data_IF_792391371763
#
_entry.id   IF_792391371763
#
_cell.length_a   1.000
_cell.length_b   1.000
_cell.length_c   1.000
_cell.angle_alpha   90.00
_cell.angle_beta   90.00
_cell.angle_gamma   90.00
#
_symmetry.space_group_name_H-M   'P 1'
#
loop_
_entity.id
_entity.type
_entity.pdbx_description
1 polymer ?
#
# COMPACT_ATOMS: atom_id res chain seq x y z
N UNK A 1 -1.23 -0.65 -10.78
CA UNK A 1 -1.25 0.64 -10.46
C UNK A 1 -2.81 0.40 -9.75
N UNK A 2 -2.77 0.91 -8.80
CA UNK A 2 -4.31 1.21 -8.01
C UNK A 2 -4.81 0.59 -8.07
N UNK A 3 -5.04 -1.28 -7.83
CA UNK A 3 -5.79 -2.44 -7.91
C UNK A 3 -6.60 -2.12 -6.94
N UNK A 4 -6.99 -1.58 -6.39
CA UNK A 4 -8.15 -1.46 -5.27
C UNK A 4 -9.38 -0.39 -5.70
N UNK A 5 -9.19 0.12 -6.93
CA UNK A 5 -9.82 1.30 -7.39
C UNK A 5 -11.49 1.02 -7.82
N UNK A 6 -11.46 -0.30 -7.57
CA UNK A 6 -12.45 -0.78 -8.53
C UNK A 6 -13.50 -1.69 -7.55
N UNK A 7 -12.90 -1.89 -6.22
CA UNK A 7 -13.61 -2.31 -5.20
C UNK A 7 -14.14 -1.62 -3.97
N UNK A 8 -15.12 -1.98 -3.07
CA UNK A 8 -15.77 -1.29 -2.13
C UNK A 8 -14.43 -1.54 -1.08
N UNK A 9 -15.17 -0.94 0.36
CA UNK A 9 -13.95 -0.11 1.29
C UNK A 9 -13.61 -1.76 1.84
N UNK A 10 -14.37 -2.65 2.33
CA UNK A 10 -13.74 -3.94 3.18
C UNK A 10 -13.03 -4.72 2.16
N UNK A 11 -13.37 -5.06 1.04
CA UNK A 11 -13.09 -5.65 -0.42
C UNK A 11 -11.26 -5.17 -0.75
N UNK A 12 -11.44 -4.03 -0.81
CA UNK A 12 -9.83 -2.90 -1.11
C UNK A 12 -8.79 -3.50 0.44
N UNK A 13 -9.17 -3.14 1.67
CA UNK A 13 -8.54 -4.05 3.17
C UNK A 13 -8.34 -5.31 2.84
N UNK A 14 -8.91 -6.21 2.92
CA UNK A 14 -8.65 -7.59 1.91
C UNK A 14 -7.36 -7.63 1.41
N UNK A 15 -7.42 -7.25 0.24
CA UNK A 15 -6.90 -7.63 -0.83
C UNK A 15 -5.46 -6.88 -0.52
N UNK A 16 -5.61 -6.19 0.12
CA UNK A 16 -4.18 -5.32 0.82
C UNK A 16 -3.27 -6.61 2.15
N UNK A 17 -4.40 -6.76 2.89
CA UNK A 17 -3.42 -7.89 3.85
C UNK A 17 -3.33 -9.32 3.13
N UNK A 18 -4.21 -10.07 2.17
CA UNK A 18 -3.85 -10.60 1.51
C UNK A 18 -2.38 -10.52 0.94
N UNK A 19 -2.36 -9.37 0.23
CA UNK A 19 -0.90 -9.29 -0.60
C UNK A 19 0.31 -9.02 0.49
N UNK A 20 0.27 -8.35 1.61
CA UNK A 20 1.01 -7.88 2.84
C UNK A 20 1.58 -9.73 3.10
N UNK A 21 0.24 -10.23 3.61
CA UNK A 21 0.95 -11.67 4.13
C UNK A 21 1.40 -12.62 3.26
N UNK A 22 1.34 -12.85 1.62
CA UNK A 22 2.16 -13.09 0.35
C UNK A 22 3.34 -12.34 0.69
N UNK A 23 3.64 -11.31 0.61
CA UNK A 23 4.99 -10.86 0.43
C UNK A 23 5.93 -11.12 1.76
N UNK A 24 5.17 -11.53 3.35
CA UNK A 24 6.07 -12.02 4.01
C UNK A 24 6.35 -13.66 3.89
N UNK A 25 5.02 -14.07 3.70
CA UNK A 25 5.52 -15.82 3.61
C UNK A 25 6.32 -15.94 2.10
N UNK A 26 6.64 -14.84 1.33
CA UNK A 26 7.33 -15.31 0.05
C UNK A 26 8.99 -14.91 0.42
N UNK A 27 9.16 -13.89 1.32
CA UNK A 27 10.38 -13.05 1.46
C UNK A 27 9.97 -11.97 0.03
N UNK A 28 8.85 -11.69 -0.33
CA UNK A 28 8.96 -10.92 -1.59
C UNK A 28 8.70 -9.39 -1.27
N UNK A 29 9.17 -8.20 -1.24
CA UNK A 29 8.62 -6.80 -1.54
C UNK A 29 7.60 -6.39 -2.70
N UNK A 30 6.66 -6.07 -1.94
CA UNK A 30 5.01 -5.32 -2.37
C UNK A 30 5.01 -4.08 -2.30
N UNK A 31 5.39 -3.50 -4.03
CA UNK A 31 5.14 -2.04 -3.51
C UNK A 31 3.78 -1.55 -4.35
N UNK A 32 2.82 -0.60 -3.57
CA UNK A 32 1.68 -0.43 -3.76
C UNK A 32 1.50 1.12 -4.48
N UNK A 33 0.92 1.28 -5.09
CA UNK A 33 -0.03 2.90 -5.51
C UNK A 33 -0.74 3.01 -5.59
N UNK A 34 -1.31 4.04 -4.82
CA UNK A 34 -2.61 4.37 -4.46
C UNK A 34 -2.97 5.76 -3.55
N UNK A 35 -3.94 6.12 -4.05
CA UNK A 35 -4.58 7.73 -3.17
C UNK A 35 -5.14 7.34 -2.08
N UNK A 36 -5.55 6.08 -1.57
CA UNK A 36 -6.20 5.83 -0.23
C UNK A 36 -5.71 5.88 0.71
N UNK A 37 -6.05 6.81 1.77
CA UNK A 37 -5.22 7.26 2.78
C UNK A 37 -5.37 6.02 3.82
N UNK A 38 -6.86 4.80 3.64
CA UNK A 38 -7.19 3.69 4.49
C UNK A 38 -6.03 2.81 4.22
N UNK A 39 -4.99 2.55 3.65
CA UNK A 39 -4.49 1.58 2.90
C UNK A 39 -3.24 1.72 3.38
N UNK A 40 -2.94 3.53 3.80
CA UNK A 40 -1.50 3.94 4.05
C UNK A 40 -0.98 3.36 5.46
N UNK A 41 -2.46 3.39 6.43
CA UNK A 41 -2.63 2.66 7.67
C UNK A 41 -1.99 1.15 7.71
N UNK A 42 -2.41 0.35 6.67
CA UNK A 42 -1.79 -1.31 6.41
C UNK A 42 -0.03 -1.22 6.38
N UNK A 43 0.27 -0.07 5.58
CA UNK A 43 1.69 0.14 4.64
C UNK A 43 2.92 -0.06 5.86
N UNK A 44 4.21 -0.79 5.73
CA UNK A 44 4.83 -1.08 6.58
C UNK A 44 6.05 0.53 6.60
N UNK A 45 5.75 1.09 5.46
CA UNK A 45 6.35 2.47 4.74
C UNK A 45 5.79 2.80 3.64
N UNK A 46 5.34 4.49 3.81
CA UNK A 46 4.76 5.32 2.99
C UNK A 46 5.92 6.07 2.40
N UNK A 47 5.49 6.68 0.60
CA UNK A 47 6.52 7.21 0.13
C UNK A 47 5.20 8.50 -0.77
N UNK A 48 5.81 9.28 -0.33
CA UNK A 48 4.97 10.46 -1.10
C UNK A 48 5.49 11.05 -2.22
N UNK A 49 5.42 10.97 -3.23
CA UNK A 49 5.82 11.45 -4.43
C UNK A 49 5.04 13.10 -5.16
N UNK A 50 5.50 13.80 -5.40
CA UNK A 50 5.17 14.78 -6.06
C UNK A 50 5.91 15.40 -6.80
N UNK A 51 5.59 15.46 -8.02
CA UNK A 51 6.38 16.51 -9.35
C UNK A 51 7.57 15.42 -9.54
N UNK A 52 7.63 13.86 -9.52
CA UNK A 52 8.62 13.49 -9.93
C UNK A 52 9.41 12.88 -8.78
N UNK A 53 9.25 13.34 -7.76
CA UNK A 53 10.22 13.27 -6.59
C UNK A 53 9.19 12.73 -5.22
N UNK A 54 10.42 12.14 -4.21
CA UNK A 54 10.10 11.68 -3.33
C UNK A 54 10.02 12.94 -1.96
N UNK A 55 9.11 13.42 -1.85
CA UNK A 55 8.76 14.83 -1.26
C UNK A 55 8.81 14.18 0.76
N UNK A 56 8.33 12.84 0.87
CA UNK A 56 8.00 12.37 2.11
C UNK A 56 8.29 11.37 2.43
N UNK A 57 8.49 10.49 3.36
CA UNK A 57 9.31 9.06 3.41
C UNK A 57 8.22 8.83 5.10
N UNK A 58 7.72 8.10 5.22
CA UNK A 58 6.87 7.44 6.56
C UNK A 58 7.27 5.69 6.81
N UNK A 59 7.91 5.76 7.99
CA UNK A 59 7.92 4.21 8.43
C UNK A 59 6.65 4.21 9.44
N UNK A 60 6.19 2.99 9.33
CA UNK A 60 4.89 2.69 10.18
C UNK A 60 4.89 1.26 10.40
N UNK A 61 5.56 1.10 11.71
CA UNK A 61 6.22 -0.51 12.41
C UNK A 61 5.35 -0.33 13.34
#
# INVERSE_FOLDING_TARGET
DEPTAALDKDSAAEVVDLLKRMGEARGTTTLLVTHDNRILDRADRVLTLEDGRIVKIEERG
#
